data_IF_827620234060
#
_entry.id   IF_827620234060
#
_cell.length_a   1.000
_cell.length_b   1.000
_cell.length_c   1.000
_cell.angle_alpha   90.00
_cell.angle_beta   90.00
_cell.angle_gamma   90.00
#
_symmetry.space_group_name_H-M   'P 1'
#
loop_
_entity.id
_entity.type
_entity.pdbx_description
1 polymer ?
#
# COMPACT_ATOMS: atom_id res chain seq x y z
N UNK A 1 -10.75 22.03 14.18
CA UNK A 1 -11.47 20.72 14.31
C UNK A 1 -11.61 20.31 16.31
N UNK A 2 -12.75 20.79 16.68
CA UNK A 2 -12.90 21.10 18.07
C UNK A 2 -12.86 19.40 18.33
N UNK A 3 -12.38 19.22 19.38
CA UNK A 3 -12.31 17.82 19.97
C UNK A 3 -11.15 16.66 19.54
N UNK A 4 -10.45 16.50 20.26
CA UNK A 4 -9.63 15.47 19.82
C UNK A 4 -10.29 14.29 20.30
N UNK A 5 -10.01 12.86 19.51
CA UNK A 5 -10.44 11.65 19.35
C UNK A 5 -10.57 11.14 21.10
N UNK A 6 -11.87 10.86 21.33
CA UNK A 6 -12.17 9.83 22.64
C UNK A 6 -11.23 8.78 22.76
N UNK A 7 -10.62 8.13 24.11
CA UNK A 7 -10.46 6.71 24.07
C UNK A 7 -11.06 5.85 23.76
N UNK A 8 -12.45 5.98 23.79
CA UNK A 8 -13.45 5.21 23.36
C UNK A 8 -13.76 4.81 21.72
N UNK A 9 -13.30 6.00 21.34
CA UNK A 9 -13.59 6.24 19.86
C UNK A 9 -12.23 6.02 18.78
N UNK A 10 -11.13 5.85 19.17
CA UNK A 10 -10.36 5.53 19.11
C UNK A 10 -9.79 4.10 19.25
N UNK A 11 -10.63 3.34 20.36
CA UNK A 11 -10.46 2.06 20.21
C UNK A 11 -11.53 1.53 19.13
N UNK A 12 -12.74 1.83 19.22
CA UNK A 12 -13.60 1.73 18.28
C UNK A 12 -13.08 1.41 16.66
N UNK A 13 -12.40 2.49 16.32
CA UNK A 13 -11.42 2.85 14.97
C UNK A 13 -10.71 1.77 15.02
N UNK A 14 -9.85 0.73 15.83
CA UNK A 14 -8.49 0.56 15.87
C UNK A 14 -9.65 -1.01 15.65
N UNK A 15 -10.56 -1.11 16.09
CA UNK A 15 -11.18 -2.52 15.89
C UNK A 15 -11.95 -2.78 14.65
N UNK A 16 -12.10 -1.73 13.90
CA UNK A 16 -12.74 -1.19 12.37
C UNK A 16 -11.61 -2.07 11.48
N UNK A 17 -10.50 -0.95 11.79
CA UNK A 17 -9.47 -0.86 10.93
C UNK A 17 -8.71 -2.30 11.05
N UNK A 18 -8.77 -2.93 12.33
CA UNK A 18 -7.93 -4.39 12.20
C UNK A 18 -9.12 -5.73 11.67
N UNK A 19 -10.41 -5.27 12.14
CA UNK A 19 -11.93 -6.41 11.42
C UNK A 19 -11.19 -6.03 9.84
N UNK A 20 -11.31 -4.93 8.76
CA UNK A 20 -11.40 -4.27 7.70
C UNK A 20 -9.84 -4.88 7.11
N UNK A 21 -9.06 -4.91 7.45
CA UNK A 21 -7.30 -4.43 7.21
C UNK A 21 -6.44 -5.45 7.72
N UNK A 22 -6.37 -5.78 8.80
CA UNK A 22 -5.63 -6.89 9.63
C UNK A 22 -4.56 -5.67 10.19
N UNK A 23 -4.27 -4.74 9.71
CA UNK A 23 -3.59 -3.29 10.47
C UNK A 23 -4.12 -3.26 11.89
N UNK A 24 -3.06 -3.74 12.93
CA UNK A 24 -3.26 -3.00 14.36
C UNK A 24 -2.36 -1.87 14.62
N UNK A 25 -3.14 -0.97 14.93
CA UNK A 25 -2.91 0.20 15.78
C UNK A 25 -2.09 0.28 16.98
N UNK A 26 -0.96 0.58 17.10
CA UNK A 26 -0.56 0.42 18.63
C UNK A 26 -1.23 1.32 19.47
N UNK A 27 -0.75 1.99 21.04
CA UNK A 27 -1.42 2.60 21.72
C UNK A 27 -0.77 4.45 21.78
N UNK A 28 -1.10 5.04 22.22
CA UNK A 28 -1.11 6.08 21.57
C UNK A 28 -0.39 6.84 20.44
N UNK A 29 -1.41 6.27 19.00
CA UNK A 29 -1.48 6.81 17.82
C UNK A 29 -2.47 7.57 17.11
N UNK A 30 -3.54 8.29 18.49
CA UNK A 30 -4.45 8.80 18.31
C UNK A 30 -4.47 10.08 17.54
N UNK A 31 -3.40 10.94 17.54
CA UNK A 31 -2.68 11.81 16.28
C UNK A 31 -2.70 11.37 15.11
N UNK A 32 -1.95 10.06 14.61
CA UNK A 32 -1.99 9.30 13.64
C UNK A 32 -3.19 9.66 12.84
N UNK A 33 -4.10 8.60 13.40
CA UNK A 33 -5.13 8.48 12.97
C UNK A 33 -5.90 9.84 12.45
N UNK A 34 -6.60 11.16 13.63
CA UNK A 34 -6.56 12.17 13.62
C UNK A 34 -5.53 13.05 12.38
N UNK A 35 -4.29 12.85 11.70
CA UNK A 35 -4.02 13.68 10.71
C UNK A 35 -4.28 12.73 9.59
N UNK A 36 -4.56 11.49 9.34
CA UNK A 36 -4.48 10.47 8.19
C UNK A 36 -5.99 11.16 7.44
N UNK A 37 -7.23 11.19 8.31
CA UNK A 37 -8.44 11.13 8.25
C UNK A 37 -8.75 12.42 8.15
N UNK A 38 -8.22 13.64 8.51
CA UNK A 38 -8.30 15.02 8.76
C UNK A 38 -8.90 15.56 7.43
N UNK A 39 -8.19 15.23 6.28
CA UNK A 39 -8.85 15.36 4.88
C UNK A 39 -10.37 14.87 4.55
N UNK A 40 -10.54 13.45 4.88
CA UNK A 40 -12.12 12.72 4.53
C UNK A 40 -12.30 13.16 5.43
N UNK A 41 -12.45 13.19 6.72
CA UNK A 41 -13.62 14.20 7.17
C UNK A 41 -14.52 15.85 6.98
N UNK A 42 -13.50 16.23 6.67
CA UNK A 42 -13.81 17.85 5.94
C UNK A 42 -14.69 17.30 4.29
N UNK A 43 -14.28 16.31 3.75
CA UNK A 43 -14.63 16.68 2.28
C UNK A 43 -16.39 16.04 2.53
N UNK A 44 -16.57 14.96 3.41
CA UNK A 44 -17.54 14.09 3.80
C UNK A 44 -18.50 15.45 5.25
N UNK A 45 -18.31 16.62 5.35
CA UNK A 45 -18.87 17.32 6.43
C UNK A 45 -18.78 16.17 7.90
N UNK A 46 -17.97 15.60 7.99
CA UNK A 46 -18.33 14.90 9.62
C UNK A 46 -17.62 15.52 10.69
N UNK A 47 -17.96 15.04 11.34
CA UNK A 47 -17.18 16.45 12.92
C UNK A 47 -16.71 15.40 13.84
N UNK A 48 -17.45 13.99 13.30
CA UNK A 48 -16.80 13.05 14.04
C UNK A 48 -16.12 11.73 13.67
N UNK A 49 -15.21 11.16 14.86
CA UNK A 49 -14.99 9.73 13.96
C UNK A 49 -16.16 8.56 14.82
N UNK A 50 -17.15 8.82 15.56
CA UNK A 50 -18.00 7.92 15.75
C UNK A 50 -19.43 8.56 14.52
N UNK A 51 -19.68 9.27 14.28
CA UNK A 51 -20.11 9.65 12.39
C UNK A 51 -19.75 9.33 11.58
N UNK A 52 -18.34 8.99 11.22
CA UNK A 52 -17.48 7.98 9.81
C UNK A 52 -18.12 6.59 9.78
N UNK A 53 -17.54 6.04 11.70
CA UNK A 53 -18.05 5.05 11.72
C UNK A 53 -19.41 4.27 11.48
N UNK A 54 -20.29 5.76 11.59
CA UNK A 54 -21.38 5.53 11.68
C UNK A 54 -22.29 5.24 10.05
N UNK A 55 -21.83 6.00 9.42
CA UNK A 55 -22.14 5.94 7.79
C UNK A 55 -21.26 4.75 7.51
N UNK A 56 -19.83 4.51 7.75
CA UNK A 56 -19.41 2.98 6.81
C UNK A 56 -20.46 1.86 6.95
N UNK A 57 -20.77 2.09 7.94
CA UNK A 57 -22.09 0.92 7.93
C UNK A 57 -23.13 1.03 7.65
N UNK A 58 -24.06 2.17 7.24
CA UNK A 58 -24.96 2.33 6.49
C UNK A 58 -24.90 1.60 4.34
N UNK A 59 -25.70 2.15 4.38
CA UNK A 59 -25.96 1.64 3.26
C UNK A 59 -24.75 1.48 1.68
N UNK A 60 -24.46 2.92 2.28
CA UNK A 60 -23.23 3.49 1.00
C UNK A 60 -21.90 3.39 1.69
N UNK A 61 -21.80 2.63 2.82
CA UNK A 61 -20.88 3.08 3.19
C UNK A 61 -19.46 2.58 2.95
N UNK A 62 -19.43 1.55 1.92
CA UNK A 62 -18.58 0.85 1.09
C UNK A 62 -17.22 2.00 0.61
N UNK A 63 -17.84 2.99 -0.30
CA UNK A 63 -16.63 3.84 -0.79
C UNK A 63 -16.22 4.66 0.13
N UNK A 64 -16.62 4.91 1.08
CA UNK A 64 -16.01 5.49 2.51
C UNK A 64 -15.15 5.03 3.11
N UNK A 65 -15.75 3.23 3.12
CA UNK A 65 -14.59 2.30 3.86
C UNK A 65 -13.76 2.54 2.91
N UNK A 66 -13.43 2.21 1.73
CA UNK A 66 -12.24 2.03 1.38
C UNK A 66 -11.24 3.26 1.19
N UNK A 67 -11.93 4.48 1.01
CA UNK A 67 -11.02 5.91 0.98
C UNK A 67 -10.76 5.91 2.50
N UNK A 68 -11.10 5.49 3.87
CA UNK A 68 -10.65 5.32 5.65
C UNK A 68 -9.48 4.54 5.05
N UNK A 69 -9.27 3.06 4.35
CA UNK A 69 -8.02 1.91 4.28
C UNK A 69 -6.73 2.91 3.79
N UNK A 70 -7.07 3.29 2.28
CA UNK A 70 -6.78 4.35 1.29
C UNK A 70 -6.15 5.02 2.26
N UNK A 71 -6.63 6.03 3.09
CA UNK A 71 -6.19 6.74 3.95
C UNK A 71 -5.30 6.31 4.60
N UNK A 72 -5.55 5.13 5.83
CA UNK A 72 -4.90 4.64 6.39
C UNK A 72 -3.61 3.93 6.19
N UNK A 73 -3.40 3.57 5.44
CA UNK A 73 -2.57 2.65 4.10
C UNK A 73 -1.47 3.34 4.16
N UNK A 74 0.00 3.30 4.71
CA UNK A 74 1.26 3.57 3.51
C UNK A 74 1.15 3.25 2.77
N UNK A 75 0.59 3.86 1.36
CA UNK A 75 0.56 3.79 -0.12
C UNK A 75 2.38 4.77 -0.34
N UNK A 76 3.14 3.92 0.00
CA UNK A 76 4.59 4.34 -0.61
C UNK A 76 5.27 3.78 -1.30
N UNK A 77 5.43 4.38 -2.73
CA UNK A 77 5.70 3.04 -3.99
C UNK A 77 6.78 4.06 -4.67
N UNK A 78 7.88 3.74 -4.77
CA UNK A 78 8.68 4.37 -5.39
C UNK A 78 9.30 3.30 -6.59
N UNK A 79 9.65 4.22 -7.85
CA UNK A 79 10.11 3.49 -8.46
C UNK A 79 11.68 2.87 -8.31
N UNK A 80 11.55 1.66 -8.68
CA UNK A 80 13.41 1.19 -8.40
C UNK A 80 13.93 1.01 -6.78
N UNK A 81 13.04 1.26 -5.61
CA UNK A 81 13.00 1.69 -4.62
C UNK A 81 13.81 0.48 -3.86
N UNK A 82 14.88 0.64 -4.16
CA UNK A 82 16.34 -0.05 -3.48
C UNK A 82 16.68 -1.02 -4.24
N UNK A 83 18.02 -0.13 -5.31
CA UNK A 83 18.42 -0.96 -6.19
C UNK A 83 19.03 -1.98 -6.51
N UNK A 84 19.82 -2.37 -4.62
CA UNK A 84 19.97 -3.46 -4.48
C UNK A 84 19.45 -5.08 -4.53
N UNK A 85 18.20 -5.17 -4.70
CA UNK A 85 17.38 -6.58 -4.44
C UNK A 85 17.56 -6.84 -6.02
N UNK A 86 17.31 -5.79 -7.05
CA UNK A 86 16.98 -6.40 -8.48
C UNK A 86 18.48 -7.63 -9.11
N UNK A 87 19.55 -7.24 -8.77
CA UNK A 87 21.05 -7.66 -9.09
C UNK A 87 20.45 -9.12 -8.43
N UNK A 88 20.74 -9.49 -7.06
CA UNK A 88 20.24 -10.45 -6.59
C UNK A 88 19.13 -11.37 -7.23
N UNK A 89 17.87 -11.05 -7.74
CA UNK A 89 16.72 -11.14 -8.43
C UNK A 89 17.69 -12.06 -9.56
N UNK A 90 18.12 -11.62 -10.19
CA UNK A 90 18.17 -11.90 -11.76
C UNK A 90 19.79 -12.81 -11.87
N UNK A 91 20.74 -12.08 -10.98
CA UNK A 91 22.18 -12.89 -11.30
C UNK A 91 21.76 -14.19 -10.03
N UNK A 92 21.31 -14.44 -8.74
CA UNK A 92 21.63 -15.17 -8.99
C UNK A 92 20.20 -16.40 -8.19
N UNK A 93 18.72 -15.54 -8.26
CA UNK A 93 17.66 -16.35 -7.69
C UNK A 93 17.28 -16.69 -8.87
N UNK A 94 16.58 -16.43 -9.71
CA UNK A 94 15.99 -16.66 -11.25
C UNK A 94 16.94 -18.04 -11.55
N UNK A 95 18.54 -17.95 -11.41
CA UNK A 95 19.27 -18.89 -12.45
C UNK A 95 18.90 -20.34 -11.19
N UNK A 96 18.65 -20.15 -9.90
CA UNK A 96 18.60 -21.40 -9.30
C UNK A 96 17.49 -21.87 -8.85
N UNK A 97 16.35 -20.89 -9.42
CA UNK A 97 14.42 -21.44 -9.40
C UNK A 97 14.37 -22.02 -10.67
N UNK A 98 14.72 -21.47 -11.52
CA UNK A 98 14.73 -22.27 -13.00
C UNK A 98 15.59 -21.68 -14.09
N UNK A 99 16.55 -22.94 -14.16
CA UNK A 99 18.08 -22.08 -14.74
C UNK A 99 17.18 -22.28 -16.47
N UNK A 100 16.92 -23.19 -16.96
CA UNK A 100 15.72 -23.26 -18.33
C UNK A 100 15.12 -22.92 -18.76
N UNK A 101 14.30 -22.23 -18.32
CA UNK A 101 12.63 -21.65 -18.04
C UNK A 101 12.58 -20.02 -17.48
N UNK A 102 11.00 -20.08 -17.54
CA UNK A 102 10.37 -19.11 -17.15
C UNK A 102 10.14 -19.41 -15.90
N UNK A 103 10.49 -18.10 -15.24
CA UNK A 103 9.81 -17.67 -13.30
C UNK A 103 9.09 -17.01 -13.24
N UNK A 104 8.16 -17.61 -12.20
CA UNK A 104 7.17 -16.38 -11.53
C UNK A 104 7.03 -15.82 -10.86
N UNK A 105 7.58 -14.70 -10.90
CA UNK A 105 7.50 -14.01 -9.93
C UNK A 105 6.21 -12.94 -8.97
N UNK A 106 5.85 -13.06 -7.58
CA UNK A 106 5.18 -12.07 -7.26
C UNK A 106 5.38 -11.58 -6.39
N UNK A 107 5.10 -10.21 -6.69
CA UNK A 107 5.08 -9.22 -5.58
C UNK A 107 4.15 -8.80 -5.12
N UNK A 108 4.45 -9.15 -3.81
CA UNK A 108 3.08 -8.89 -2.42
C UNK A 108 2.96 -7.85 -1.83
N UNK A 109 2.02 -7.42 -1.74
CA UNK A 109 1.64 -5.42 -1.41
C UNK A 109 2.51 -4.66 -2.43
N UNK A 110 2.15 -5.03 -4.08
CA UNK A 110 2.70 -3.65 -4.51
C UNK A 110 1.80 -2.60 -4.55
N UNK A 111 0.90 -2.45 -4.05
CA UNK A 111 0.18 -0.95 -3.74
C UNK A 111 0.05 -0.85 -5.42
N UNK A 112 0.37 0.57 -5.85
CA UNK A 112 0.10 1.27 -7.38
C UNK A 112 0.94 0.34 -8.00
N UNK A 113 2.03 -0.17 -8.16
CA UNK A 113 2.12 -1.08 -9.50
C UNK A 113 3.49 -0.74 -9.55
N UNK A 114 4.08 0.32 -9.20
CA UNK A 114 5.53 0.70 -9.55
C UNK A 114 6.78 -0.70 -8.73
N UNK A 115 6.64 -1.40 -8.49
CA UNK A 115 7.32 -2.97 -8.06
C UNK A 115 7.05 -3.99 -9.11
N UNK A 116 6.31 -3.92 -9.26
CA UNK A 116 6.49 -5.14 -10.51
C UNK A 116 6.75 -4.39 -11.66
N UNK A 117 6.43 -3.49 -12.12
CA UNK A 117 7.09 -2.54 -13.81
C UNK A 117 8.41 -2.07 -13.62
N UNK A 118 9.16 -1.85 -11.92
CA UNK A 118 10.54 -2.19 -11.87
C UNK A 118 11.28 -2.89 -12.47
N UNK A 119 11.10 -4.35 -11.84
CA UNK A 119 11.56 -5.46 -12.09
C UNK A 119 11.35 -5.70 -13.14
N UNK A 120 10.50 -6.06 -14.02
CA UNK A 120 9.71 -6.15 -15.53
C UNK A 120 10.81 -5.09 -15.77
N UNK A 121 11.34 -4.16 -16.07
CA UNK A 121 11.73 -2.81 -16.67
C UNK A 121 13.28 -3.50 -16.48
N UNK A 122 14.02 -3.83 -15.40
CA UNK A 122 15.28 -4.17 -15.12
C UNK A 122 15.60 -5.54 -16.41
N UNK A 123 14.72 -6.68 -15.92
CA UNK A 123 14.95 -7.74 -16.33
C UNK A 123 14.91 -7.77 -17.88
N UNK A 124 14.38 -6.70 -18.35
CA UNK A 124 14.54 -6.55 -20.14
C UNK A 124 15.64 -5.79 -19.94
N UNK A 125 15.91 -4.92 -19.50
CA UNK A 125 17.54 -3.96 -19.47
C UNK A 125 18.95 -5.40 -19.34
N UNK A 126 18.20 -6.24 -18.15
CA UNK A 126 19.65 -7.16 -18.45
C UNK A 126 19.96 -8.16 -19.61
N UNK A 127 18.48 -8.13 -20.12
CA UNK A 127 18.53 -9.74 -21.09
C UNK A 127 19.16 -8.44 -22.17
N UNK A 128 18.88 -7.72 -22.65
CA UNK A 128 19.47 -6.74 -23.58
C UNK A 128 21.18 -6.49 -23.41
N UNK A 129 20.80 -6.26 -22.46
CA UNK A 129 23.01 -6.58 -22.07
C UNK A 129 23.60 -7.64 -22.74
N UNK A 130 23.11 -8.79 -21.91
CA UNK A 130 23.56 -9.73 -22.01
C UNK A 130 23.32 -10.38 -23.47
N UNK A 131 22.16 -9.92 -24.52
CA UNK A 131 22.17 -10.36 -25.63
C UNK A 131 22.99 -9.14 -26.76
N UNK A 132 23.73 -8.85 -26.10
CA UNK A 132 24.78 -7.73 -26.93
C UNK A 132 23.32 -7.08 -28.57
N UNK A 133 23.24 -6.10 -27.57
CA UNK A 133 22.18 -4.86 -28.02
C UNK A 133 21.96 -4.82 -29.66
N UNK A 134 21.57 -5.42 -30.46
CA UNK A 134 20.74 -5.08 -32.10
C UNK A 134 19.84 -4.06 -31.99
N UNK A 135 20.11 -3.56 -31.55
CA UNK A 135 19.27 -2.21 -31.69
C UNK A 135 18.94 -1.27 -33.18
N UNK A 136 18.79 -1.74 -34.26
CA UNK A 136 18.43 -1.17 -35.48
C UNK A 136 16.90 0.10 -35.14
N UNK A 137 16.60 0.79 -35.27
CA UNK A 137 15.34 1.76 -34.74
C UNK A 137 14.73 1.70 -35.85
#
# INVERSE_FOLDING_TARGET
MPNGISLQEYHQFCDFLREATGIQLGDNKQYLVTSRLAHLLREDHLQSISELLTQIRGVNGRVLMQHVIDAMTTNETNWFRDTYPFPIVFNKLLPEVNPQGPAKIWCAACSSGQEPYSLSINHDEELKALNGYRGSL
#
